data_IF_031086621363
#
_entry.id   IF_031086621363
#
_cell.length_a   1.000
_cell.length_b   1.000
_cell.length_c   1.000
_cell.angle_alpha   90.00
_cell.angle_beta   90.00
_cell.angle_gamma   90.00
#
_symmetry.space_group_name_H-M   'P 1'
#
loop_
_entity.id
_entity.type
_entity.pdbx_description
1 polymer ?
#
# COMPACT_ATOMS: atom_id res chain seq x y z
N UNK A 1 7.56 7.42 0.43
CA UNK A 1 8.80 6.63 -0.21
C UNK A 1 9.17 8.29 -1.40
N UNK A 2 10.34 8.74 -1.41
CA UNK A 2 11.07 9.67 -2.41
C UNK A 2 10.64 9.51 -4.13
N UNK A 3 10.78 10.30 -4.67
CA UNK A 3 10.62 10.48 -6.44
C UNK A 3 11.84 9.18 -6.94
N UNK A 4 12.90 9.65 -6.86
CA UNK A 4 14.06 8.78 -6.95
C UNK A 4 13.83 6.90 -6.41
N UNK A 5 13.44 7.57 -4.81
CA UNK A 5 13.32 5.74 -4.66
C UNK A 5 12.48 5.02 -5.82
N UNK A 6 11.02 5.60 -5.98
CA UNK A 6 9.87 5.12 -7.17
C UNK A 6 10.47 5.21 -8.47
N UNK A 7 11.32 6.28 -9.06
CA UNK A 7 12.10 6.03 -10.73
C UNK A 7 12.83 4.78 -10.89
N UNK A 8 13.76 4.43 -9.21
CA UNK A 8 14.57 3.14 -9.58
C UNK A 8 13.67 1.77 -9.55
N UNK A 9 12.76 1.59 -8.60
CA UNK A 9 11.39 1.19 -8.48
C UNK A 9 11.13 0.66 -9.64
N UNK A 10 10.52 1.67 -10.54
CA UNK A 10 9.86 1.50 -11.71
C UNK A 10 10.81 0.70 -12.67
N UNK A 11 11.74 1.34 -12.75
CA UNK A 11 12.85 0.72 -13.74
C UNK A 11 12.89 -0.69 -13.29
N UNK A 12 13.52 -1.07 -12.05
CA UNK A 12 13.38 -2.29 -11.42
C UNK A 12 12.23 -3.08 -11.87
N UNK A 13 10.95 -2.73 -12.21
CA UNK A 13 9.83 -3.50 -12.13
C UNK A 13 8.73 -3.81 -13.60
N UNK A 14 10.13 -2.63 -14.17
CA UNK A 14 9.65 -2.63 -16.07
C UNK A 14 10.53 -3.87 -16.60
N UNK A 15 11.40 -4.48 -15.85
CA UNK A 15 11.73 -6.35 -16.38
C UNK A 15 10.62 -7.27 -16.49
N UNK A 16 9.27 -6.95 -15.58
CA UNK A 16 8.38 -7.67 -15.87
C UNK A 16 7.12 -7.08 -16.83
N UNK A 17 7.19 -8.68 -17.66
CA UNK A 17 6.05 -7.79 -18.96
C UNK A 17 4.24 -8.30 -18.26
N UNK A 18 4.22 -9.28 -17.25
CA UNK A 18 3.15 -9.79 -16.60
C UNK A 18 2.50 -9.74 -15.16
N UNK A 19 1.82 -9.43 -14.96
CA UNK A 19 1.09 -9.34 -13.61
C UNK A 19 0.45 -10.71 -13.51
N UNK A 20 1.17 -11.53 -12.61
CA UNK A 20 0.14 -13.09 -12.29
C UNK A 20 -0.77 -12.73 -10.97
N UNK A 21 -0.32 -11.99 -9.94
CA UNK A 21 -1.94 -11.71 -9.02
C UNK A 21 -1.54 -10.51 -8.53
N UNK A 22 -2.73 -9.83 -8.39
CA UNK A 22 -2.98 -8.48 -7.88
C UNK A 22 -4.17 -8.71 -6.55
N UNK A 23 -3.69 -8.64 -5.17
CA UNK A 23 -4.92 -8.72 -4.38
C UNK A 23 -4.43 -7.49 -3.08
N UNK A 24 -5.59 -7.46 -2.48
CA UNK A 24 -5.38 -6.77 -1.32
C UNK A 24 -4.94 -7.39 -0.27
N UNK A 25 -3.63 -7.76 0.64
CA UNK A 25 -3.45 -8.79 2.10
C UNK A 25 -3.39 -8.28 3.22
N UNK A 26 -3.54 -6.51 3.75
CA UNK A 26 -3.79 -6.14 4.67
C UNK A 26 -4.67 -4.88 4.26
N UNK A 27 -5.00 -4.16 5.31
CA UNK A 27 -6.12 -2.82 5.37
C UNK A 27 -5.46 -2.29 4.41
N UNK A 28 -4.24 -1.34 4.39
CA UNK A 28 -3.95 -0.81 3.41
C UNK A 28 -2.46 -1.45 2.32
N UNK A 29 -2.62 -2.56 2.34
CA UNK A 29 -1.28 -3.26 1.60
C UNK A 29 -1.68 -4.26 0.52
N UNK A 30 -1.62 -3.70 -0.53
CA UNK A 30 -1.69 -4.60 -1.89
C UNK A 30 -0.50 -5.25 -2.32
N UNK A 31 -0.60 -6.36 -2.76
CA UNK A 31 0.10 -7.20 -3.12
C UNK A 31 0.34 -7.37 -4.88
N UNK A 32 1.21 -7.15 -5.61
CA UNK A 32 1.38 -7.61 -6.90
C UNK A 32 2.68 -8.56 -6.99
N UNK A 33 2.44 -9.55 -7.72
CA UNK A 33 2.96 -10.81 -8.26
C UNK A 33 3.45 -10.97 -9.95
N UNK A 34 4.59 -10.92 -9.84
CA UNK A 34 4.64 -11.28 -10.91
C UNK A 34 5.37 -12.32 -11.47
N UNK A 35 5.53 -13.72 -10.20
CA UNK A 35 5.51 -14.89 -10.10
C UNK A 35 5.71 -14.96 -8.60
N UNK A 36 5.78 -16.40 -8.10
CA UNK A 36 5.67 -16.79 -7.02
C UNK A 36 6.60 -16.21 -5.72
N UNK A 37 7.81 -16.10 -6.83
CA UNK A 37 9.33 -15.13 -5.73
C UNK A 37 9.23 -13.64 -5.87
N UNK A 38 8.42 -13.38 -7.12
CA UNK A 38 8.54 -11.86 -7.44
C UNK A 38 7.34 -11.40 -7.15
N UNK A 39 7.30 -10.99 -5.38
CA UNK A 39 5.99 -10.39 -4.84
C UNK A 39 5.99 -9.62 -4.41
N UNK A 40 6.14 -8.04 -4.80
CA UNK A 40 5.90 -6.55 -4.52
C UNK A 40 4.83 -6.27 -3.79
N UNK A 41 4.86 -5.33 -2.25
CA UNK A 41 4.09 -5.24 -1.49
C UNK A 41 4.03 -3.40 -1.21
N UNK A 42 3.03 -2.71 -1.83
CA UNK A 42 3.00 -1.79 -1.62
C UNK A 42 1.57 -1.28 -0.49
N UNK A 43 2.28 -0.47 0.83
CA UNK A 43 1.76 -0.32 1.87
C UNK A 43 1.48 1.24 1.93
N UNK A 44 0.19 1.32 1.33
CA UNK A 44 -0.69 2.44 1.56
C UNK A 44 -1.23 2.64 2.76
N UNK A 45 -0.48 2.88 3.71
CA UNK A 45 -1.01 3.16 5.08
C UNK A 45 -0.42 5.06 4.96
N UNK A 46 -1.51 6.32 5.53
CA UNK A 46 -1.30 7.22 4.97
C UNK A 46 -0.03 7.81 5.81
N UNK A 47 0.78 8.58 5.53
CA UNK A 47 2.21 9.31 6.34
C UNK A 47 3.59 8.23 6.43
N UNK A 48 2.79 6.66 6.12
CA UNK A 48 3.39 5.82 6.32
C UNK A 48 3.66 5.02 5.00
N UNK A 49 3.60 5.38 3.89
CA UNK A 49 3.56 4.76 2.89
C UNK A 49 5.05 4.03 2.50
N UNK A 50 5.00 2.94 1.72
CA UNK A 50 6.33 2.48 1.31
C UNK A 50 6.54 1.47 0.49
N UNK A 51 7.20 0.60 -0.61
CA UNK A 51 6.73 -0.69 -1.01
C UNK A 51 8.38 -1.39 -0.45
N UNK A 52 7.64 -2.74 -0.44
CA UNK A 52 8.81 -3.84 -0.30
C UNK A 52 8.84 -4.79 -0.60
N UNK A 53 9.61 -6.02 -0.64
CA UNK A 53 9.29 -7.20 -1.22
C UNK A 53 9.31 -8.44 0.44
N UNK A 54 9.03 -9.24 0.14
CA UNK A 54 9.04 -10.24 0.82
C UNK A 54 8.00 -11.75 0.19
N UNK A 55 8.42 -12.92 0.63
CA UNK A 55 7.49 -14.20 0.52
C UNK A 55 6.34 -14.06 0.15
N UNK A 56 5.22 -14.26 -0.87
CA UNK A 56 4.17 -14.10 -0.38
C UNK A 56 3.86 -15.43 0.24
N UNK A 57 2.56 -14.86 0.73
CA UNK A 57 1.77 -15.64 1.55
C UNK A 57 0.53 -15.78 1.83
N UNK A 58 -0.52 -16.66 2.13
CA UNK A 58 -2.11 -16.89 1.56
C UNK A 58 -2.52 -15.85 2.63
N UNK A 59 -3.14 -14.66 2.36
CA UNK A 59 -3.74 -13.52 3.54
C UNK A 59 -4.96 -14.60 4.85
N UNK A 60 -4.30 -14.40 5.87
CA UNK A 60 -5.60 -14.96 6.74
C UNK A 60 -7.11 -14.52 6.54
N UNK A 61 -7.27 -13.45 6.40
CA UNK A 61 -8.67 -12.18 6.05
C UNK A 61 -8.45 -12.32 4.22
N UNK A 62 -9.98 -12.83 4.20
CA UNK A 62 -10.29 -12.08 3.08
C UNK A 62 -10.95 -10.63 2.98
N UNK A 63 -10.58 -9.99 1.81
CA UNK A 63 -11.08 -8.91 1.26
C UNK A 63 -11.92 -8.83 0.31
N UNK A 64 -13.38 -7.93 0.34
CA UNK A 64 -14.22 -8.42 -1.00
C UNK A 64 -14.57 -6.79 -1.12
N UNK A 65 -14.08 -5.76 -0.86
CA UNK A 65 -14.73 -4.81 -0.94
C UNK A 65 -14.82 -4.17 -2.70
N UNK A 66 -15.23 -3.47 -3.29
CA UNK A 66 -15.71 -3.50 -4.83
C UNK A 66 -14.30 -3.25 -5.24
N UNK A 67 -13.21 -2.41 -5.05
CA UNK A 67 -11.89 -1.81 -5.30
C UNK A 67 -10.64 -3.51 -5.12
N UNK A 68 -11.45 -4.48 -3.92
CA UNK A 68 -10.71 -5.52 -3.82
C UNK A 68 -11.02 -6.33 -5.15
N UNK A 69 -12.08 -6.59 -5.53
CA UNK A 69 -13.05 -7.68 -7.02
C UNK A 69 -12.43 -6.82 -8.31
N UNK A 70 -12.06 -5.27 -8.13
CA UNK A 70 -11.72 -4.71 -9.99
C UNK A 70 -10.55 -4.95 -10.07
N UNK A 71 -9.93 -5.35 -8.59
CA UNK A 71 -8.57 -5.17 -8.66
C UNK A 71 -7.75 -6.75 -9.05
N UNK A 72 -8.40 -8.15 -8.54
CA UNK A 72 -8.14 -8.67 -9.35
C UNK A 72 -8.83 -9.28 -10.58
N UNK A 73 -9.87 -8.73 -10.71
CA UNK A 73 -10.82 -8.47 -12.49
C UNK A 73 -9.81 -8.27 -13.15
N UNK A 74 -9.50 -7.14 -13.35
CA UNK A 74 -8.28 -6.00 -13.81
C UNK A 74 -6.85 -6.23 -13.98
N UNK A 75 -6.22 -6.30 -12.71
CA UNK A 75 -5.01 -6.40 -12.36
C UNK A 75 -4.33 -7.75 -12.93
N UNK A 76 -4.91 -8.74 -11.72
CA UNK A 76 -4.65 -10.27 -11.90
C UNK A 76 -4.48 -10.60 -13.13
N UNK A 77 -3.35 -11.65 -13.62
CA UNK A 77 -2.99 -12.33 -14.89
C UNK A 77 -3.27 -10.97 -16.12
N UNK A 78 -2.72 -9.44 -15.80
CA UNK A 78 -2.65 -8.41 -17.16
C UNK A 78 -1.12 -8.47 -17.50
N UNK A 79 -0.85 -8.06 -19.05
CA UNK A 79 0.54 -7.88 -19.31
C UNK A 79 0.78 -6.69 -19.09
N UNK A 80 1.62 -6.33 -18.77
CA UNK A 80 1.81 -4.89 -18.17
C UNK A 80 2.48 -4.36 -19.50
N UNK A 81 2.02 -3.48 -19.80
CA UNK A 81 2.83 -2.26 -21.06
C UNK A 81 3.54 -1.45 -20.77
N UNK A 82 3.61 -1.11 -19.59
CA UNK A 82 4.56 0.43 -18.85
C UNK A 82 4.46 0.61 -17.57
N UNK A 83 4.93 0.68 -16.63
CA UNK A 83 5.59 1.18 -15.50
C UNK A 83 6.34 2.53 -15.38
N UNK A 84 5.43 3.32 -14.85
CA UNK A 84 5.98 4.79 -14.59
C UNK A 84 5.85 6.17 -13.54
N UNK A 85 6.53 6.67 -13.23
CA UNK A 85 6.75 7.68 -12.25
C UNK A 85 7.14 8.66 -13.03
N UNK A 86 5.97 9.91 -12.99
CA UNK A 86 5.70 11.29 -13.54
C UNK A 86 6.64 12.15 -12.53
N UNK A 87 7.09 12.88 -13.43
CA UNK A 87 8.75 13.89 -13.21
C UNK A 87 8.08 14.62 -11.94
N UNK A 88 8.66 14.52 -10.80
CA UNK A 88 8.61 14.97 -9.33
C UNK A 88 7.50 14.79 -8.87
N UNK A 89 6.62 13.46 -9.22
CA UNK A 89 5.33 12.93 -8.18
C UNK A 89 5.45 12.03 -7.48
N UNK A 90 5.26 11.44 -6.57
CA UNK A 90 5.66 10.44 -5.78
C UNK A 90 4.49 9.34 -6.06
N UNK A 91 4.24 9.24 -7.50
CA UNK A 91 3.36 8.55 -8.12
C UNK A 91 4.07 7.43 -8.48
N UNK A 92 3.65 6.11 -8.88
CA UNK A 92 3.68 4.97 -9.30
C UNK A 92 2.88 4.31 -10.49
N UNK A 93 2.75 4.54 -11.65
CA UNK A 93 1.72 4.02 -12.74
C UNK A 93 2.17 2.45 -13.16
N UNK A 94 0.82 2.08 -13.06
CA UNK A 94 1.10 0.63 -13.96
C UNK A 94 -0.05 0.71 -14.98
N UNK A 95 0.85 0.82 -16.52
CA UNK A 95 -0.78 0.71 -17.76
C UNK A 95 -0.42 -0.45 -17.91
N UNK A 96 -1.48 -1.00 -18.04
CA UNK A 96 -1.89 -2.69 -17.65
C UNK A 96 -2.91 -3.00 -19.33
N UNK A 97 -2.84 -4.27 -19.99
CA UNK A 97 -4.28 -4.63 -20.26
C UNK A 97 -4.38 -6.34 -20.02
N UNK A 98 -5.79 -6.03 -19.25
CA UNK A 98 -5.92 -7.26 -18.96
C UNK A 98 -6.17 -8.34 -19.70
N UNK A 99 -5.96 -9.60 -19.48
CA UNK A 99 -6.10 -11.00 -20.37
C UNK A 99 -7.70 -10.90 -21.20
N UNK A 100 -7.85 -11.18 -20.40
CA UNK A 100 -9.70 -11.90 -20.19
C UNK A 100 -10.47 -10.13 -20.76
N UNK A 101 -10.56 -8.90 -21.53
CA UNK A 101 -11.03 -8.26 -21.83
C UNK A 101 -11.54 -8.49 -23.13
N UNK A 102 -13.17 -8.71 -23.24
CA UNK A 102 -13.61 -9.03 -25.08
C UNK A 102 -13.22 -7.85 -26.21
N UNK A 103 -12.89 -6.97 -24.95
CA UNK A 103 -11.93 -5.57 -26.26
C UNK A 103 -10.52 -5.45 -25.22
N UNK A 104 -9.66 -5.03 -25.99
CA UNK A 104 -8.57 -4.42 -25.83
C UNK A 104 -8.51 -3.37 -24.78
N UNK A 105 -9.22 -3.36 -23.49
CA UNK A 105 -9.70 -2.51 -22.72
C UNK A 105 -7.97 -2.07 -21.87
N UNK A 106 -7.32 -0.94 -22.22
CA UNK A 106 -6.35 -0.39 -21.21
C UNK A 106 -7.19 0.01 -19.66
N UNK A 107 -5.80 -0.67 -18.77
CA UNK A 107 -5.94 0.44 -17.68
C UNK A 107 -5.19 1.25 -16.76
N UNK A 108 -5.08 1.69 -15.95
CA UNK A 108 -3.92 1.95 -15.12
C UNK A 108 -4.22 1.93 -13.67
N UNK A 109 -2.91 1.06 -13.12
CA UNK A 109 -3.29 1.30 -11.39
C UNK A 109 -2.07 1.89 -10.88
N UNK A 110 -2.58 3.27 -10.26
CA UNK A 110 -1.59 3.96 -9.72
C UNK A 110 -2.06 3.98 -8.58
N UNK A 111 0.08 4.43 -7.73
CA UNK A 111 0.09 4.01 -6.16
C UNK A 111 0.55 5.30 -6.28
N UNK A 112 -0.44 6.06 -5.06
CA UNK A 112 0.48 7.59 -4.99
C UNK A 112 0.65 7.85 -3.65
N UNK A 113 2.27 8.10 -3.23
CA UNK A 113 2.85 8.17 -1.92
C UNK A 113 2.96 9.61 -1.63
N UNK A 114 1.55 10.00 -1.62
CA UNK A 114 1.95 11.67 -1.37
C UNK A 114 1.52 11.69 0.23
N UNK A 115 1.56 11.08 1.41
CA UNK A 115 1.52 11.25 2.94
C UNK A 115 0.13 11.22 3.15
N UNK A 116 -0.53 12.56 3.45
CA UNK A 116 -2.00 12.77 3.46
C UNK A 116 -3.09 12.12 2.45
N UNK A 117 -2.75 11.74 1.19
CA UNK A 117 -3.70 11.61 0.21
C UNK A 117 -2.74 10.62 -0.38
N UNK A 118 -2.63 9.66 0.47
CA UNK A 118 -1.78 8.40 0.15
C UNK A 118 -2.95 7.33 -0.74
N UNK A 119 -2.75 6.92 -1.94
CA UNK A 119 -4.01 6.72 -2.46
C UNK A 119 -3.47 5.18 -3.31
N UNK A 120 -4.32 3.97 -3.65
CA UNK A 120 -4.17 3.37 -4.40
C UNK A 120 -5.73 3.34 -5.85
N UNK A 121 -5.43 3.69 -7.16
CA UNK A 121 -6.36 3.98 -7.76
C UNK A 121 -6.32 2.96 -8.97
N UNK A 122 -7.61 2.51 -9.28
CA UNK A 122 -7.96 2.04 -10.85
C UNK A 122 -8.38 3.08 -11.75
N UNK A 123 -7.68 3.03 -12.87
CA UNK A 123 -8.38 4.31 -13.97
C UNK A 123 -8.35 3.28 -15.25
N UNK A 124 -9.28 4.13 -16.20
CA UNK A 124 -9.59 3.99 -17.36
C UNK A 124 -8.93 4.74 -18.64
N UNK A 125 -9.01 4.34 -19.53
CA UNK A 125 -8.01 4.84 -20.66
C UNK A 125 -8.07 6.64 -21.30
N UNK A 126 -9.73 6.80 -20.62
CA UNK A 126 -9.92 7.90 -20.26
C UNK A 126 -9.70 9.16 -18.82
N UNK A 127 -8.69 8.76 -18.35
CA UNK A 127 -8.56 9.18 -16.59
C UNK A 127 -9.18 8.94 -15.85
N UNK A 128 -10.89 8.34 -16.29
CA UNK A 128 -11.61 8.22 -15.17
C UNK A 128 -11.20 7.09 -13.69
N UNK A 129 -11.81 7.73 -12.97
CA UNK A 129 -11.55 6.40 -11.98
C UNK A 129 -12.31 5.40 -11.81
N UNK A 130 -12.01 4.33 -12.14
CA UNK A 130 -12.88 3.10 -12.26
C UNK A 130 -13.36 2.78 -10.64
N UNK A 131 -12.18 2.76 -9.95
CA UNK A 131 -12.34 2.29 -8.41
C UNK A 131 -11.27 2.70 -7.35
N UNK A 132 -10.80 3.24 -6.14
CA UNK A 132 -9.94 3.48 -5.28
C UNK A 132 -9.79 3.00 -4.26
N UNK A 133 -8.88 2.74 -3.55
CA UNK A 133 -8.80 2.13 -2.09
C UNK A 133 -9.45 3.61 -1.00
N UNK A 134 -9.38 4.21 -1.26
CA UNK A 134 -10.11 5.18 -0.44
C UNK A 134 -10.73 6.56 -1.42
N UNK A 135 -12.18 6.57 -1.25
CA UNK A 135 -12.74 8.03 -2.12
C UNK A 135 -12.61 8.92 -1.27
N UNK A 136 -12.53 10.05 -2.00
CA UNK A 136 -12.45 11.34 -1.57
C UNK A 136 -13.19 12.60 -2.37
N UNK A 137 -13.93 12.86 -1.42
CA UNK A 137 -15.37 13.87 -1.78
C UNK A 137 -14.59 15.71 -1.87
N UNK A 138 -15.46 15.92 -2.76
CA UNK A 138 -15.09 17.38 -2.81
C UNK A 138 -14.87 18.56 -1.74
N UNK A 139 -15.84 18.10 -0.54
CA UNK A 139 -15.00 18.61 0.71
C UNK A 139 -13.96 18.63 1.48
N UNK A 140 -13.47 17.67 1.10
CA UNK A 140 -11.87 16.84 1.60
C UNK A 140 -10.95 17.43 0.79
N UNK A 141 -10.84 17.51 -0.69
CA UNK A 141 -9.74 17.73 -1.42
C UNK A 141 -10.52 18.52 -2.61
N UNK A 142 -9.89 19.35 -3.67
CA UNK A 142 -9.81 19.65 -5.00
C UNK A 142 -10.00 18.67 -5.87
N UNK A 143 -9.37 17.84 -5.65
CA UNK A 143 -9.36 15.92 -6.48
C UNK A 143 -9.88 15.24 -6.13
N UNK A 144 -11.19 15.74 -6.49
CA UNK A 144 -12.60 14.40 -6.02
C UNK A 144 -11.77 12.73 -6.50
N UNK A 145 -12.22 12.07 -6.17
CA UNK A 145 -11.31 10.59 -6.47
C UNK A 145 -13.04 9.52 -6.08
N UNK A 146 -13.55 9.20 -6.92
CA UNK A 146 -14.82 8.04 -6.77
C UNK A 146 -15.11 7.81 -8.01
N UNK A 147 -16.03 6.03 -8.41
CA UNK A 147 -15.83 5.69 -9.48
C UNK A 147 -16.56 6.58 -10.27
N UNK A 148 -16.49 6.73 -11.50
CA UNK A 148 -16.94 7.55 -12.90
C UNK A 148 -16.59 9.09 -12.96
N UNK A 149 -15.53 9.01 -12.00
CA UNK A 149 -15.15 10.64 -11.94
C UNK A 149 -13.43 10.76 -12.46
N UNK A 150 -13.23 11.64 -13.25
CA UNK A 150 -12.58 12.27 -14.26
C UNK A 150 -11.22 12.48 -12.98
N UNK A 151 -9.79 11.74 -12.81
CA UNK A 151 -8.95 11.72 -11.82
C UNK A 151 -7.97 13.28 -12.68
N UNK A 152 -8.50 14.43 -11.94
CA UNK A 152 -7.26 15.33 -12.38
C UNK A 152 -5.95 15.33 -11.90
N UNK A 153 -5.02 16.07 -12.56
CA UNK A 153 -3.26 15.53 -12.11
C UNK A 153 -3.15 15.76 -10.91
N UNK A 154 -2.05 15.44 -10.07
CA UNK A 154 -2.07 16.05 -9.03
C UNK A 154 -1.10 17.34 -9.45
N UNK A 155 -1.24 19.01 -8.92
CA UNK A 155 -0.53 20.03 -8.79
C UNK A 155 0.95 19.86 -8.72
N UNK A 156 1.75 19.72 -9.73
CA UNK A 156 3.43 19.80 -9.79
C UNK A 156 4.20 20.41 -8.21
N UNK A 157 4.70 19.40 -7.72
CA UNK A 157 5.65 19.83 -6.67
C UNK A 157 6.27 20.58 -7.06
N UNK A 158 6.08 21.98 -6.67
CA UNK A 158 7.44 23.14 -6.43
C UNK A 158 8.35 23.39 -5.90
N UNK A 159 8.64 22.34 -4.28
CA UNK A 159 9.59 22.12 -3.63
C UNK A 159 10.57 21.82 -4.31
N UNK A 160 12.09 21.64 -3.15
CA UNK A 160 13.53 21.28 -3.40
C UNK A 160 13.29 20.20 -4.06
N UNK A 161 13.69 19.38 -5.03
CA UNK A 161 13.74 18.23 -5.46
C UNK A 161 14.38 17.37 -4.62
N UNK A 162 14.49 16.34 -4.07
CA UNK A 162 15.59 15.74 -3.30
C UNK A 162 16.25 15.01 -4.25
N UNK A 163 18.06 15.02 -4.04
CA UNK A 163 18.61 14.29 -4.42
C UNK A 163 18.89 12.97 -4.77
N UNK A 164 19.04 12.44 -6.00
CA UNK A 164 19.31 11.20 -6.22
C UNK A 164 20.31 10.32 -5.72
N UNK A 165 20.27 9.13 -4.67
CA UNK A 165 21.34 8.53 -3.83
C UNK A 165 21.12 7.22 -5.25
N UNK A 166 22.33 7.13 -4.59
CA UNK A 166 22.60 5.91 -5.40
C UNK A 166 22.14 4.16 -5.04
N UNK A 167 21.28 3.97 -5.71
CA UNK A 167 20.30 2.57 -5.09
C UNK A 167 21.21 1.38 -6.26
N UNK A 168 22.21 0.30 -5.51
CA UNK A 168 22.84 -0.56 -6.22
C UNK A 168 21.28 -1.58 -6.65
N UNK A 169 21.24 -2.06 -5.46
CA UNK A 169 20.31 -3.54 -5.68
C UNK A 169 19.09 -2.77 -5.03
N UNK A 170 17.96 -3.19 -5.93
CA UNK A 170 16.66 -2.85 -5.62
C UNK A 170 16.49 -4.23 -4.87
N UNK A 171 16.41 -5.18 -5.29
CA UNK A 171 15.44 -6.74 -4.26
C UNK A 171 16.12 -6.32 -3.26
N UNK A 172 17.83 -6.08 -2.85
CA UNK A 172 17.79 -6.14 -1.37
C UNK A 172 17.88 -5.15 -0.58
N UNK A 173 17.81 -3.98 -1.13
CA UNK A 173 16.90 -2.44 -0.75
C UNK A 173 15.06 -2.45 -0.09
N UNK A 174 14.69 -3.24 -1.27
CA UNK A 174 13.20 -3.26 -0.59
C UNK A 174 12.95 -4.46 0.50
N UNK A 175 13.74 -5.88 0.48
CA UNK A 175 14.18 -6.71 1.35
C UNK A 175 14.37 -6.30 3.03
N UNK A 176 15.09 -5.10 2.80
CA UNK A 176 15.59 -4.45 3.74
C UNK A 176 14.75 -3.86 4.07
N UNK A 177 13.63 -2.75 3.81
CA UNK A 177 12.44 -2.25 4.19
C UNK A 177 11.70 -2.82 5.06
N UNK A 178 11.38 -3.96 4.37
CA UNK A 178 10.03 -5.06 5.03
C UNK A 178 11.19 -5.54 6.38
N UNK A 179 12.42 -5.89 6.45
CA UNK A 179 13.22 -6.14 7.79
C UNK A 179 12.94 -4.92 8.72
N UNK A 180 12.96 -3.74 8.41
CA UNK A 180 12.92 -2.48 9.14
C UNK A 180 11.77 -2.52 10.12
N UNK A 181 10.48 -2.43 9.12
CA UNK A 181 9.30 -2.22 8.85
C UNK A 181 8.84 -3.03 10.04
N UNK A 182 9.11 -4.84 9.80
CA UNK A 182 8.85 -5.74 10.64
C UNK A 182 9.14 -5.17 12.23
N UNK A 183 10.52 -5.27 11.93
CA UNK A 183 11.14 -5.20 13.49
C UNK A 183 10.28 -4.35 14.42
N UNK A 184 10.55 -3.14 14.08
CA UNK A 184 9.80 -1.60 14.81
C UNK A 184 8.00 -2.09 14.98
N UNK A 185 7.45 -2.71 13.99
CA UNK A 185 5.86 -3.43 14.41
C UNK A 185 5.81 -4.39 15.58
N UNK A 186 6.72 -5.21 15.81
CA UNK A 186 7.51 -6.58 16.71
C UNK A 186 7.44 -5.49 17.79
N UNK A 187 8.67 -4.54 18.20
CA UNK A 187 9.10 -3.95 19.15
C UNK A 187 7.70 -3.12 19.37
N UNK A 188 6.90 -2.83 19.04
CA UNK A 188 5.99 -2.01 19.40
C UNK A 188 4.78 -2.96 19.74
N UNK A 189 4.00 -3.98 19.04
CA UNK A 189 3.37 -4.55 19.84
C UNK A 189 3.64 -5.40 21.23
N UNK A 190 5.34 -5.43 21.07
CA UNK A 190 5.80 -6.08 22.09
C UNK A 190 5.35 -4.86 23.74
N UNK A 191 6.36 -3.62 23.37
CA UNK A 191 5.67 -2.54 24.14
C UNK A 191 4.25 -1.97 24.60
N UNK A 192 3.48 -2.23 23.70
CA UNK A 192 1.88 -2.12 23.97
C UNK A 192 1.41 -3.31 25.05
N UNK A 193 1.84 -4.87 24.56
CA UNK A 193 1.24 -5.59 25.15
C UNK A 193 2.41 -5.91 26.83
N UNK A 194 3.04 -5.72 26.88
CA UNK A 194 3.72 -5.16 28.55
C UNK A 194 3.06 -4.12 29.32
N UNK A 195 2.40 -3.50 28.35
CA UNK A 195 1.95 -1.96 29.46
C UNK A 195 0.42 -2.64 29.55
N UNK A 196 -0.40 -3.20 28.79
CA UNK A 196 -1.42 -4.14 28.58
C UNK A 196 -1.44 -4.62 30.10
N UNK A 197 -0.54 -6.09 30.41
CA UNK A 197 -0.09 -6.71 31.14
C UNK A 197 -0.40 -5.84 32.64
N UNK A 198 0.83 -4.75 32.33
CA UNK A 198 1.29 -4.46 33.80
C UNK A 198 0.06 -3.39 34.50
N UNK A 199 -0.78 -2.77 33.61
CA UNK A 199 -2.40 -1.95 33.74
C UNK A 199 -3.16 -3.35 34.65
N UNK A 200 -2.96 -4.45 34.10
CA UNK A 200 -4.36 -5.69 34.54
C UNK A 200 -3.79 -6.01 35.85
N UNK A 201 -2.35 -5.87 35.73
CA UNK A 201 -1.80 -6.43 37.25
C UNK A 201 -1.67 -5.30 38.22
N UNK A 202 -1.56 -4.14 37.79
CA UNK A 202 -2.02 -2.94 39.02
C UNK A 202 -3.15 -2.72 39.29
N UNK A 203 -4.09 -3.05 38.27
CA UNK A 203 -5.43 -3.08 38.83
C UNK A 203 -5.95 -4.52 39.74
N UNK A 204 -5.52 -5.51 39.50
CA UNK A 204 -5.79 -6.92 40.61
C UNK A 204 -5.04 -6.22 41.71
N UNK A 205 -3.89 -5.93 41.88
CA UNK A 205 -3.08 -5.39 43.18
C UNK A 205 -4.30 -4.38 43.91
N UNK A 206 -5.09 -3.18 43.07
CA UNK A 206 -5.92 -1.89 43.81
C UNK A 206 -6.90 -3.33 44.17
N UNK A 207 -7.24 -4.01 43.20
CA UNK A 207 -8.49 -4.79 43.72
C UNK A 207 -8.27 -5.95 45.07
N UNK A 208 -7.43 -6.87 44.93
CA UNK A 208 -6.74 -7.12 45.88
C UNK A 208 -6.52 -6.43 47.33
N UNK A 209 -6.12 -5.56 47.28
CA UNK A 209 -6.12 -4.77 48.66
C UNK A 209 -7.18 -4.34 48.92
N UNK A 210 -8.19 -4.24 48.41
CA UNK A 210 -9.69 -3.35 48.66
C UNK A 210 -10.63 -4.30 48.92
N UNK A 211 -10.30 -6.17 49.73
CA UNK A 211 -11.19 -6.78 49.85
C UNK A 211 -11.38 -6.98 51.15
N UNK A 212 -12.42 -6.87 52.07
CA UNK A 212 -12.26 -7.01 53.27
C UNK A 212 -11.84 -8.33 53.87
N UNK A 213 -10.96 -8.20 54.95
CA UNK A 213 -10.23 -8.86 56.18
C UNK A 213 -11.19 -10.15 56.41
N UNK A 214 -11.25 -11.34 55.97
CA UNK A 214 -12.04 -12.17 56.45
C UNK A 214 -12.21 -11.78 58.37
N UNK A 215 -11.22 -12.10 58.80
CA UNK A 215 -11.09 -12.34 60.10
C UNK A 215 -11.15 -11.06 61.24
N UNK A 216 -12.16 -9.59 60.28
CA UNK A 216 -12.55 -8.66 60.63
C UNK A 216 -13.74 -8.55 60.84
N UNK A 217 -14.78 -9.85 60.41
CA UNK A 217 -16.12 -9.86 60.21
C UNK A 217 -16.88 -10.41 60.75
#
# INVERSE_FOLDING_TARGET
MKHYELAKIAEHLSDFNFITRARRIENNTIEISFNKEESYFFNMTRGESFIYKKSSKRPLQSFNAPFDHLLHALVSSSKVEQIEVPKNERIIRFHLTPKNAYKEQKIALQFEFTGRHTNAILIDDNEVTIEALRHIDADASFRVIRPGVELLPIPSFNGKIEEAQHLDDIETYLENKYLDFEKKRIQNLKKQKLLSVQKKQEKLKQLLQKLPNPEKL
#
